data_IF_461669587252
#
_entry.id   IF_461669587252
#
_cell.length_a   1.000
_cell.length_b   1.000
_cell.length_c   1.000
_cell.angle_alpha   90.00
_cell.angle_beta   90.00
_cell.angle_gamma   90.00
#
_symmetry.space_group_name_H-M   'P 1'
#
loop_
_entity.id
_entity.type
_entity.pdbx_description
1 polymer ?
#
# COMPACT_ATOMS: atom_id res chain seq x y z
N UNK A 1 -16.55 -12.32 -25.13
CA UNK A 1 -15.62 -11.49 -24.85
C UNK A 1 -15.43 -11.10 -23.09
N UNK A 2 -16.49 -11.27 -22.05
CA UNK A 2 -16.18 -11.23 -20.78
C UNK A 2 -15.71 -12.04 -19.97
N UNK A 3 -15.75 -12.95 -20.57
CA UNK A 3 -14.82 -14.47 -20.04
C UNK A 3 -13.25 -14.18 -20.26
N UNK A 4 -12.46 -13.71 -21.50
CA UNK A 4 -11.44 -13.45 -21.44
C UNK A 4 -10.83 -12.16 -20.95
N UNK A 5 -11.61 -11.14 -20.98
CA UNK A 5 -11.30 -9.70 -20.32
C UNK A 5 -10.90 -9.69 -18.85
N UNK A 6 -11.39 -10.71 -18.20
CA UNK A 6 -11.73 -11.05 -16.73
C UNK A 6 -10.49 -11.84 -16.53
N UNK A 7 -9.64 -13.16 -16.67
CA UNK A 7 -8.97 -13.66 -16.64
C UNK A 7 -7.27 -12.52 -17.18
N UNK A 8 -7.61 -11.79 -18.01
CA UNK A 8 -6.36 -10.95 -18.58
C UNK A 8 -6.07 -9.78 -17.71
N UNK A 9 -7.67 -9.03 -17.25
CA UNK A 9 -7.18 -8.43 -15.71
C UNK A 9 -6.07 -8.64 -14.57
N UNK A 10 -6.61 -9.72 -14.17
CA UNK A 10 -6.17 -10.60 -12.89
C UNK A 10 -4.66 -10.67 -13.35
N UNK A 11 -4.71 -11.95 -14.81
CA UNK A 11 -2.80 -12.16 -14.78
C UNK A 11 -2.06 -10.77 -15.22
N UNK A 12 -2.38 -9.24 -15.54
CA UNK A 12 -2.11 -8.10 -15.79
C UNK A 12 -1.75 -7.48 -14.36
N UNK A 13 -2.46 -7.52 -13.73
CA UNK A 13 -2.22 -7.06 -11.81
C UNK A 13 -1.39 -8.19 -11.31
N UNK A 14 -1.65 -9.05 -11.21
CA UNK A 14 -0.45 -10.03 -10.74
C UNK A 14 1.21 -10.15 -11.42
N UNK A 15 1.34 -9.47 -12.83
CA UNK A 15 2.55 -9.25 -13.64
C UNK A 15 3.26 -8.21 -13.18
N UNK A 16 2.63 -7.24 -12.35
CA UNK A 16 2.80 -5.88 -12.06
C UNK A 16 1.95 -4.44 -12.77
N UNK A 17 1.67 -5.08 -13.63
CA UNK A 17 0.98 -3.84 -14.50
C UNK A 17 -0.12 -2.80 -13.73
N UNK A 18 0.23 -1.68 -14.00
CA UNK A 18 -0.38 -0.44 -13.48
C UNK A 18 -1.88 -0.31 -13.06
N UNK A 19 -2.59 -0.81 -12.77
CA UNK A 19 -4.15 -0.48 -12.74
C UNK A 19 -4.63 0.32 -13.83
N UNK A 20 -4.10 1.79 -13.66
CA UNK A 20 -4.86 2.56 -14.74
C UNK A 20 -4.41 1.98 -16.27
N UNK A 21 -3.06 1.42 -16.53
CA UNK A 21 -2.54 1.09 -17.61
C UNK A 21 -3.38 -0.35 -18.10
N UNK A 22 -3.85 -1.18 -17.11
CA UNK A 22 -4.25 -2.60 -17.16
C UNK A 22 -6.32 -2.18 -17.64
N UNK A 23 -6.75 -0.66 -17.00
CA UNK A 23 -7.69 -0.13 -17.04
C UNK A 23 -8.12 0.16 -18.76
N UNK A 24 -6.88 0.99 -19.05
CA UNK A 24 -6.84 1.60 -20.47
C UNK A 24 -6.92 0.44 -21.51
N UNK A 25 -5.85 -0.85 -21.26
CA UNK A 25 -5.61 -1.62 -22.42
C UNK A 25 -6.47 -2.90 -22.33
N UNK A 26 -7.48 -2.96 -21.49
CA UNK A 26 -8.37 -3.61 -21.65
C UNK A 26 -10.17 -2.71 -22.54
N UNK A 27 -9.84 -1.76 -22.58
CA UNK A 27 -11.11 -0.42 -23.23
C UNK A 27 -10.59 -0.35 -24.78
N UNK A 28 -9.18 -0.86 -24.98
CA UNK A 28 -8.37 -0.74 -26.31
C UNK A 28 -8.72 -1.73 -26.92
N UNK A 29 -8.60 -3.01 -26.13
CA UNK A 29 -8.86 -4.38 -26.64
C UNK A 29 -10.33 -4.83 -26.94
N UNK A 30 -11.23 -4.10 -26.36
CA UNK A 30 -12.53 -4.09 -26.64
C UNK A 30 -12.84 -3.32 -27.79
N UNK A 31 -12.51 -2.24 -27.87
CA UNK A 31 -12.74 -1.12 -29.14
C UNK A 31 -12.20 -1.62 -30.36
N UNK A 32 -11.18 -2.61 -29.82
CA UNK A 32 -10.26 -3.21 -31.10
C UNK A 32 -11.66 -4.63 -31.57
N UNK A 33 -11.64 -4.94 -30.59
CA UNK A 33 -12.29 -6.42 -30.79
C UNK A 33 -13.65 -6.02 -31.33
N UNK A 34 -14.26 -5.44 -30.72
CA UNK A 34 -15.76 -4.70 -32.08
C UNK A 34 -15.33 -3.96 -33.19
N UNK A 35 -14.62 -3.33 -33.38
CA UNK A 35 -13.78 -2.85 -35.12
C UNK A 35 -14.01 -4.49 -35.45
N UNK A 36 -13.35 -5.59 -35.23
CA UNK A 36 -12.87 -6.90 -36.06
C UNK A 36 -14.11 -7.81 -35.78
N UNK A 37 -15.13 -7.02 -35.07
CA UNK A 37 -16.14 -7.84 -35.00
C UNK A 37 -17.73 -7.59 -36.61
N UNK A 38 -17.23 -6.34 -36.53
CA UNK A 38 -17.99 -5.43 -36.88
C UNK A 38 -17.30 -5.44 -39.16
N UNK A 39 -16.13 -5.69 -38.77
CA UNK A 39 -15.40 -6.45 -40.23
C UNK A 39 -15.54 -7.46 -40.53
N UNK A 40 -16.03 -8.34 -39.56
CA UNK A 40 -16.86 -9.93 -39.89
C UNK A 40 -18.05 -10.10 -39.85
N UNK A 41 -18.76 -9.04 -39.54
CA UNK A 41 -20.48 -9.09 -39.80
C UNK A 41 -20.35 -8.64 -41.46
N UNK A 42 -19.20 -7.21 -41.30
CA UNK A 42 -19.20 -7.02 -42.92
C UNK A 42 -18.90 -8.31 -44.69
N UNK A 43 -18.60 -9.47 -43.52
CA UNK A 43 -18.02 -10.70 -44.38
C UNK A 43 -18.92 -11.36 -44.30
N UNK A 44 -20.32 -11.28 -44.08
CA UNK A 44 -21.67 -12.35 -44.23
C UNK A 44 -21.52 -13.17 -43.05
N UNK A 45 -21.04 -12.85 -42.05
CA UNK A 45 -21.18 -13.70 -40.82
C UNK A 45 -22.09 -13.51 -39.55
N UNK A 46 -22.71 -14.27 -38.72
CA UNK A 46 -23.32 -13.65 -38.12
C UNK A 46 -23.16 -13.15 -36.55
N UNK A 47 -23.33 -12.41 -35.86
CA UNK A 47 -22.50 -11.68 -34.63
C UNK A 47 -22.21 -12.13 -34.00
N UNK A 48 -22.46 -13.62 -33.54
CA UNK A 48 -21.98 -14.42 -32.58
C UNK A 48 -20.99 -14.76 -32.92
N UNK A 49 -20.84 -15.73 -34.42
CA UNK A 49 -19.27 -15.97 -35.41
C UNK A 49 -18.58 -15.04 -35.43
N UNK A 50 -18.84 -13.21 -35.32
CA UNK A 50 -18.18 -12.32 -35.66
C UNK A 50 -17.10 -12.35 -34.19
N UNK A 51 -17.95 -11.91 -33.38
CA UNK A 51 -17.94 -11.74 -32.06
C UNK A 51 -16.72 -13.08 -32.02
N UNK A 52 -16.54 -14.36 -32.11
CA UNK A 52 -15.96 -15.39 -31.69
C UNK A 52 -14.67 -15.29 -32.71
N UNK A 53 -14.56 -14.96 -33.61
CA UNK A 53 -13.80 -14.71 -34.67
C UNK A 53 -13.11 -13.54 -34.44
N UNK A 54 -13.65 -12.44 -33.97
CA UNK A 54 -12.91 -11.33 -33.80
C UNK A 54 -12.36 -11.19 -32.31
N UNK A 55 -12.60 -12.23 -31.54
CA UNK A 55 -11.73 -12.88 -30.30
C UNK A 55 -10.59 -13.56 -30.74
N UNK A 56 -10.73 -14.62 -31.42
CA UNK A 56 -9.70 -15.64 -31.47
C UNK A 56 -8.63 -14.83 -32.76
N UNK A 57 -8.72 -13.33 -33.37
CA UNK A 57 -7.95 -12.79 -33.82
C UNK A 57 -7.60 -11.80 -32.96
N UNK A 58 -7.84 -11.42 -31.39
CA UNK A 58 -6.68 -11.10 -30.58
C UNK A 58 -5.35 -11.32 -30.12
N UNK A 59 -5.66 -13.03 -30.23
CA UNK A 59 -4.19 -13.73 -29.72
C UNK A 59 -5.06 -14.74 -28.50
N UNK A 60 -4.00 -15.01 -28.03
CA UNK A 60 -4.22 -15.49 -26.62
C UNK A 60 -4.30 -14.58 -25.71
N UNK A 61 -4.45 -15.33 -24.22
CA UNK A 61 -4.31 -14.64 -23.39
C UNK A 61 -3.24 -14.27 -22.57
N UNK A 62 -2.35 -15.54 -22.92
CA UNK A 62 -0.45 -15.38 -22.73
C UNK A 62 0.13 -14.47 -23.48
N UNK A 63 0.21 -14.52 -24.62
CA UNK A 63 0.47 -13.08 -25.78
C UNK A 63 -0.27 -11.83 -25.38
N UNK A 64 -1.09 -11.52 -25.24
CA UNK A 64 -1.52 -10.63 -24.33
C UNK A 64 -0.72 -10.00 -23.39
N UNK A 65 -1.23 -11.13 -22.26
CA UNK A 65 -0.16 -10.60 -21.11
C UNK A 65 1.12 -10.26 -21.09
N UNK A 66 1.66 -11.33 -22.18
CA UNK A 66 3.32 -10.73 -22.16
C UNK A 66 3.49 -9.49 -22.94
N UNK A 67 2.96 -9.28 -23.79
CA UNK A 67 3.11 -7.60 -24.50
C UNK A 67 3.23 -6.90 -23.85
N UNK A 68 2.11 -6.48 -22.62
CA UNK A 68 2.16 -5.80 -21.87
C UNK A 68 3.15 -5.85 -20.79
N UNK A 69 3.51 -6.93 -20.22
CA UNK A 69 4.57 -7.48 -18.48
C UNK A 69 5.64 -7.06 -19.46
N UNK A 70 6.18 -7.48 -20.53
CA UNK A 70 7.50 -7.07 -20.92
C UNK A 70 8.03 -5.44 -20.79
N UNK A 71 6.97 -4.74 -21.04
CA UNK A 71 6.97 -2.97 -20.91
C UNK A 71 7.28 -2.39 -19.83
N UNK A 72 8.41 -2.23 -19.71
CA UNK A 72 8.62 -1.80 -18.23
C UNK A 72 7.70 -0.60 -17.66
N UNK A 73 7.88 -0.07 -18.70
CA UNK A 73 6.87 1.40 -18.46
C UNK A 73 5.52 1.65 -18.24
N UNK A 74 5.01 0.22 -17.90
CA UNK A 74 3.65 -0.14 -18.35
C UNK A 74 3.10 -0.81 -16.23
N UNK A 75 4.80 -1.17 -16.10
CA UNK A 75 4.84 -1.29 -14.51
C UNK A 75 4.38 -0.52 -13.50
N UNK A 76 3.73 -0.94 -12.71
CA UNK A 76 3.88 0.27 -10.76
C UNK A 76 5.30 0.51 -10.50
N UNK A 77 5.30 1.58 -10.18
CA UNK A 77 6.65 1.24 -8.83
C UNK A 77 6.19 0.68 -8.08
N UNK A 78 6.03 -0.13 -7.22
CA UNK A 78 5.76 -1.20 -6.61
C UNK A 78 6.19 -2.71 -7.22
N UNK A 79 5.35 -2.71 -8.47
CA UNK A 79 6.40 -3.97 -9.13
C UNK A 79 7.53 -3.71 -9.72
N UNK A 80 8.18 -2.67 -9.82
CA UNK A 80 9.64 -2.44 -10.59
C UNK A 80 10.66 -2.79 -9.55
N UNK A 81 10.12 -1.64 -8.02
CA UNK A 81 11.39 -1.79 -7.36
C UNK A 81 10.76 -1.86 -5.95
N UNK A 82 9.93 -2.80 -5.57
CA UNK A 82 9.14 -3.25 -4.83
C UNK A 82 9.81 -2.89 -3.26
N UNK A 83 11.28 -3.14 -2.47
CA UNK A 83 12.30 -2.73 -2.13
C UNK A 83 12.61 -1.14 -1.99
N UNK A 84 12.31 -0.15 -2.61
CA UNK A 84 12.61 0.98 -2.25
C UNK A 84 10.92 1.75 -1.92
N UNK A 85 9.67 0.77 -2.87
CA UNK A 85 7.85 1.42 -2.13
C UNK A 85 8.13 1.16 -0.72
N UNK A 86 8.34 -0.27 -0.57
CA UNK A 86 8.00 -0.82 0.82
C UNK A 86 8.69 -0.70 2.15
N UNK A 87 9.74 -0.80 1.68
CA UNK A 87 11.13 -1.17 2.23
C UNK A 87 11.52 1.02 2.95
N UNK A 88 12.21 1.37 1.86
CA UNK A 88 12.39 3.13 1.95
C UNK A 88 11.34 3.82 2.21
N UNK A 89 10.09 3.86 1.59
CA UNK A 89 8.65 4.48 1.69
C UNK A 89 8.03 4.31 3.05
N UNK A 90 8.33 3.11 3.33
CA UNK A 90 7.75 3.08 4.68
C UNK A 90 8.41 3.26 5.63
N UNK A 91 9.73 3.42 5.91
CA UNK A 91 10.78 4.03 6.62
C UNK A 91 10.22 5.98 6.63
N UNK A 92 10.54 6.28 5.26
CA UNK A 92 10.04 7.63 5.07
C UNK A 92 9.24 8.20 5.65
N UNK A 93 7.80 7.57 5.16
CA UNK A 93 6.01 7.63 5.52
C UNK A 93 6.11 7.82 7.12
N UNK A 94 7.02 7.51 7.94
CA UNK A 94 7.01 7.28 9.06
C UNK A 94 7.93 8.19 9.78
N UNK A 95 9.15 8.39 8.97
CA UNK A 95 10.38 9.67 9.50
C UNK A 95 10.04 10.78 8.97
N UNK A 96 9.04 11.52 8.14
CA UNK A 96 8.93 12.43 7.56
C UNK A 96 8.06 13.07 8.84
N UNK A 97 6.90 12.34 8.96
CA UNK A 97 6.00 12.87 9.88
C UNK A 97 6.84 13.23 11.18
N UNK A 98 7.23 12.43 12.54
CA UNK A 98 8.29 12.69 12.69
C UNK A 98 8.99 13.81 13.43
N UNK A 99 9.42 14.14 11.98
CA UNK A 99 10.92 15.78 11.54
C UNK A 99 9.83 16.48 11.73
N UNK A 100 8.82 16.70 10.82
CA UNK A 100 7.89 17.46 10.72
C UNK A 100 7.14 18.13 12.02
N UNK A 101 7.01 17.32 12.85
CA UNK A 101 6.39 17.52 14.16
C UNK A 101 7.77 18.02 15.04
N UNK A 102 8.21 17.69 14.61
CA UNK A 102 9.65 18.27 15.43
C UNK A 102 9.98 19.98 15.22
N UNK A 103 9.88 20.06 13.82
CA UNK A 103 10.31 21.12 13.35
C UNK A 103 8.73 22.56 13.43
N UNK A 104 7.34 21.76 13.93
CA UNK A 104 6.45 22.29 14.35
C UNK A 104 6.04 22.86 15.60
N UNK A 105 6.52 21.95 16.34
CA UNK A 105 6.56 22.23 17.96
C UNK A 105 7.66 23.42 18.13
N UNK A 106 9.03 23.30 17.74
CA UNK A 106 10.14 24.12 17.89
C UNK A 106 9.74 25.46 17.17
N UNK A 107 9.06 25.46 16.09
CA UNK A 107 8.71 27.05 15.77
C UNK A 107 7.41 27.53 16.38
N UNK A 108 6.88 26.71 17.08
CA UNK A 108 5.71 27.57 17.89
C UNK A 108 6.19 28.07 19.43
N UNK A 109 7.72 27.28 19.73
CA UNK A 109 8.56 27.44 20.91
C UNK A 109 9.20 28.74 20.66
N UNK A 110 9.73 28.49 19.32
CA UNK A 110 10.52 29.99 19.23
C UNK A 110 9.78 31.25 19.26
N UNK A 111 8.44 31.20 18.48
CA UNK A 111 7.62 32.18 17.91
C UNK A 111 6.76 32.79 19.30
N UNK A 112 7.12 31.91 20.62
CA UNK A 112 6.65 32.50 21.77
C UNK A 112 7.55 32.96 22.74
N UNK A 113 8.98 32.93 21.90
CA UNK A 113 10.43 33.49 22.67
C UNK A 113 10.07 34.92 22.71
N UNK A 114 10.01 35.89 24.18
CA UNK A 114 10.27 37.23 23.65
C UNK A 114 11.37 37.51 23.47
N UNK A 115 12.48 36.91 23.90
CA UNK A 115 13.84 37.39 23.55
C UNK A 115 14.56 36.41 23.61
N UNK A 116 16.05 36.57 23.25
CA UNK A 116 17.23 35.15 23.39
C UNK A 116 16.98 35.03 24.72
N UNK A 117 17.32 33.99 25.23
CA UNK A 117 17.59 33.21 26.62
C UNK A 117 16.98 34.09 27.98
N UNK A 118 15.24 34.32 27.56
CA UNK A 118 14.05 34.57 28.05
C UNK A 118 13.09 32.99 28.30
N UNK A 119 12.93 32.42 28.80
CA UNK A 119 11.43 31.47 29.47
C UNK A 119 10.70 31.77 28.15
N UNK A 120 10.29 30.79 27.42
CA UNK A 120 9.18 30.65 26.21
C UNK A 120 7.75 30.69 27.36
N UNK A 121 6.98 31.85 27.04
CA UNK A 121 5.14 31.62 27.46
C UNK A 121 4.70 31.02 26.92
N UNK A 122 4.10 29.33 26.33
CA UNK A 122 3.87 28.93 25.90
C UNK A 122 1.82 29.24 25.97
N UNK A 123 0.96 29.14 24.89
CA UNK A 123 -0.11 28.92 24.76
C UNK A 123 -0.46 27.99 25.89
N UNK A 124 -1.44 28.06 26.30
CA UNK A 124 -2.63 27.22 26.74
C UNK A 124 -2.59 26.31 26.22
N UNK A 125 -3.12 26.18 24.86
CA UNK A 125 -3.33 24.82 24.09
C UNK A 125 -2.11 24.02 24.02
N UNK A 126 -0.43 24.55 23.72
CA UNK A 126 0.41 23.99 23.25
C UNK A 126 0.37 22.22 24.19
N UNK A 127 -0.07 22.26 25.50
CA UNK A 127 0.03 21.11 25.84
C UNK A 127 -0.79 19.62 24.90
N UNK A 128 -2.12 20.31 24.72
CA UNK A 128 -2.90 19.45 23.86
C UNK A 128 -2.71 19.26 22.23
N UNK A 129 -1.56 20.14 21.92
CA UNK A 129 -1.23 20.31 20.41
C UNK A 129 0.03 19.04 20.67
N UNK A 130 0.94 19.23 21.65
CA UNK A 130 1.95 18.42 22.03
C UNK A 130 1.04 16.62 22.17
N UNK A 131 0.33 16.67 23.10
CA UNK A 131 -0.23 15.61 23.14
C UNK A 131 -1.03 14.66 21.99
N UNK A 132 -1.63 15.61 21.01
CA UNK A 132 -2.18 15.21 19.75
C UNK A 132 -1.20 14.93 18.71
N UNK A 133 -0.14 15.82 18.05
CA UNK A 133 1.23 15.26 17.88
C UNK A 133 1.65 13.86 18.40
N UNK A 134 2.55 13.95 19.61
CA UNK A 134 2.32 12.77 20.00
C UNK A 134 2.01 11.57 19.87
N UNK A 135 0.04 11.36 20.33
CA UNK A 135 -0.34 10.07 20.03
C UNK A 135 -1.07 10.22 18.48
N UNK A 136 -1.18 11.09 17.61
CA UNK A 136 -0.78 11.33 16.57
C UNK A 136 -0.13 10.38 15.86
N UNK A 137 1.25 10.64 15.68
CA UNK A 137 2.59 10.43 15.48
C UNK A 137 2.64 8.49 15.97
N UNK A 138 2.50 8.39 17.42
CA UNK A 138 2.84 6.85 17.87
C UNK A 138 1.48 5.78 17.60
N UNK A 139 0.48 6.61 17.21
CA UNK A 139 -0.79 5.23 17.00
C UNK A 139 -1.20 5.73 15.84
N UNK A 140 -1.59 6.37 15.33
CA UNK A 140 -2.60 6.87 14.32
C UNK A 140 -1.66 6.42 12.92
N UNK A 141 -0.60 7.24 12.67
CA UNK A 141 0.00 7.19 11.55
C UNK A 141 0.71 5.62 11.32
N UNK A 142 0.85 5.20 12.26
CA UNK A 142 1.41 3.88 12.05
C UNK A 142 0.10 3.18 11.34
N UNK A 143 -0.91 3.29 11.82
CA UNK A 143 -2.59 2.35 11.35
C UNK A 143 -2.24 2.95 10.28
N UNK A 144 -2.43 4.06 10.13
CA UNK A 144 -2.69 4.91 8.78
C UNK A 144 -1.90 4.50 7.50
N UNK A 145 -0.74 4.53 7.75
CA UNK A 145 0.45 4.05 6.65
C UNK A 145 0.19 2.59 6.79
N UNK A 146 0.15 2.14 7.56
CA UNK A 146 -0.14 0.18 7.28
C UNK A 146 -1.36 -0.09 6.33
N UNK A 147 -2.08 0.67 6.78
CA UNK A 147 -3.79 0.61 5.91
C UNK A 147 -3.32 0.72 4.67
N UNK A 148 -2.69 2.30 4.09
CA UNK A 148 -2.41 2.47 2.95
C UNK A 148 -1.46 1.48 2.36
N UNK A 149 -0.46 0.90 2.66
CA UNK A 149 0.27 0.09 2.40
C UNK A 149 -0.55 -1.46 1.80
N UNK A 150 -1.53 -1.90 3.10
CA UNK A 150 -2.28 -3.29 2.38
C UNK A 150 -3.47 -2.63 1.58
N UNK A 151 -3.64 -1.61 1.47
CA UNK A 151 -4.57 -0.87 0.48
C UNK A 151 -4.09 -1.14 -0.87
N UNK A 152 -2.65 -0.71 -1.68
CA UNK A 152 -2.10 -0.57 -2.16
C UNK A 152 -1.39 -2.53 -2.70
N UNK A 153 -1.12 -3.21 -1.63
CA UNK A 153 -0.55 -4.39 -1.74
C UNK A 153 -1.57 -5.21 -2.64
N UNK A 154 -2.90 -5.23 -1.94
CA UNK A 154 -4.09 -5.94 -2.15
C UNK A 154 -4.64 -5.12 -3.45
N UNK A 155 -4.47 -3.80 -4.05
CA UNK A 155 -4.61 -3.45 -5.64
C UNK A 155 -3.99 -3.99 -6.68
N UNK A 156 -2.60 -4.33 -6.26
CA UNK A 156 -2.00 -4.61 -7.21
C UNK A 156 -1.30 -6.08 -7.36
N UNK A 157 -2.04 -6.76 -6.06
CA UNK A 157 -2.03 -8.14 -5.96
C UNK A 157 -0.64 -9.00 -6.18
N UNK A 158 0.28 -8.08 -4.77
CA UNK A 158 1.51 -8.20 -4.79
C UNK A 158 1.72 -9.39 -3.83
N UNK A 159 3.10 -10.26 -3.96
CA UNK A 159 3.43 -11.36 -2.94
C UNK A 159 3.28 -10.64 -1.78
N UNK A 160 2.92 -10.92 -0.98
CA UNK A 160 3.01 -10.53 0.65
C UNK A 160 3.97 -10.52 1.33
N UNK A 161 5.27 -10.89 0.77
CA UNK A 161 6.78 -10.62 1.67
C UNK A 161 6.85 -9.26 1.58
N UNK A 162 6.75 -8.18 0.48
CA UNK A 162 6.99 -6.65 0.53
C UNK A 162 6.00 -6.32 1.40
N UNK A 163 5.07 -6.10 1.28
CA UNK A 163 3.63 -5.46 1.94
C UNK A 163 4.57 -5.88 3.33
N UNK A 164 4.47 -7.44 4.06
CA UNK A 164 4.93 -7.66 5.65
C UNK A 164 6.14 -6.68 5.93
N UNK A 165 6.92 -6.76 4.82
CA UNK A 165 8.09 -6.13 5.36
C UNK A 165 7.96 -4.72 5.58
N UNK A 166 7.03 -3.84 4.94
CA UNK A 166 6.77 -2.58 5.40
C UNK A 166 5.78 -2.36 6.90
N UNK A 167 4.71 -3.28 6.75
CA UNK A 167 3.65 -3.63 8.00
C UNK A 167 4.99 -3.79 9.09
N UNK A 168 6.01 -4.64 8.55
CA UNK A 168 6.72 -4.42 10.20
C UNK A 168 7.83 -3.56 10.44
N UNK A 169 8.51 -2.63 9.57
CA UNK A 169 9.48 -1.66 9.68
C UNK A 169 7.91 -0.56 10.30
N UNK A 170 6.80 -0.41 10.37
CA UNK A 170 5.67 0.57 10.74
C UNK A 170 5.23 0.28 11.91
N UNK A 171 5.47 -1.33 12.07
CA UNK A 171 4.59 -1.65 13.85
C UNK A 171 6.10 -1.19 14.72
N UNK A 172 6.94 -1.99 14.05
CA UNK A 172 8.58 -1.57 14.91
C UNK A 172 8.86 -0.10 15.16
N UNK A 173 9.20 0.99 14.26
CA UNK A 173 9.65 2.22 13.99
C UNK A 173 8.33 2.64 14.74
N UNK A 174 7.45 2.76 14.32
CA UNK A 174 6.04 3.43 14.72
C UNK A 174 5.41 3.69 16.37
N UNK A 175 5.53 2.41 17.15
CA UNK A 175 5.78 1.67 18.34
C UNK A 175 7.06 2.16 19.01
N UNK A 176 7.78 2.49 18.45
CA UNK A 176 9.42 3.12 19.52
C UNK A 176 9.32 4.79 19.45
N UNK A 177 8.83 5.29 19.08
CA UNK A 177 9.39 7.04 19.08
C UNK A 177 7.96 7.19 19.87
N UNK A 178 8.90 7.96 20.94
CA UNK A 178 8.41 8.55 22.36
C UNK A 178 8.66 10.02 21.92
N UNK A 179 7.65 10.95 22.80
CA UNK A 179 7.88 12.35 22.41
C UNK A 179 7.95 12.59 24.22
N UNK A 180 9.01 13.52 24.38
CA UNK A 180 9.41 13.88 25.62
C UNK A 180 9.37 15.56 25.82
N UNK A 181 8.23 16.20 26.47
CA UNK A 181 8.53 18.12 26.37
C UNK A 181 8.95 17.70 28.05
N UNK A 182 9.85 18.85 28.60
CA UNK A 182 10.50 19.02 29.47
C UNK A 182 10.55 20.88 29.35
N UNK A 183 9.13 21.61 30.07
CA UNK A 183 9.01 22.76 29.74
C UNK A 183 10.32 23.77 30.89
N UNK A 184 11.29 23.11 31.84
CA UNK A 184 11.97 23.39 32.35
C UNK A 184 11.08 23.88 33.68
N UNK A 185 11.94 23.97 35.17
CA UNK A 185 11.40 24.30 36.02
C UNK A 185 11.86 25.97 36.36
N UNK A 186 11.37 26.85 35.70
CA UNK A 186 11.27 28.27 35.94
C UNK A 186 12.48 28.77 35.83
N UNK A 187 12.78 29.98 35.33
CA UNK A 187 13.54 31.22 35.07
C UNK A 187 15.17 30.80 34.26
N UNK A 188 15.48 29.93 35.02
CA UNK A 188 16.84 29.37 34.77
C UNK A 188 16.72 27.28 34.22
N UNK A 189 15.96 26.77 33.90
CA UNK A 189 16.01 25.18 33.08
C UNK A 189 16.32 25.72 31.62
N UNK A 190 16.89 24.62 30.89
CA UNK A 190 16.62 24.93 30.05
C UNK A 190 15.41 23.76 29.20
N UNK A 191 14.09 24.46 28.46
CA UNK A 191 13.32 23.80 27.51
C UNK A 191 14.14 22.61 26.77
N UNK A 192 13.35 21.24 27.10
CA UNK A 192 14.01 20.01 26.40
C UNK A 192 12.99 19.75 25.58
N UNK A 193 12.70 19.49 24.11
CA UNK A 193 12.29 18.98 23.17
C UNK A 193 12.81 17.64 23.11
N UNK A 194 12.12 16.34 23.25
CA UNK A 194 13.20 15.25 23.19
C UNK A 194 12.24 14.46 22.24
N UNK A 195 12.96 13.68 21.13
CA UNK A 195 12.35 12.37 20.53
C UNK A 195 13.18 11.31 21.06
N UNK A 196 12.64 10.39 21.53
CA UNK A 196 13.26 9.17 21.83
C UNK A 196 12.79 7.80 20.87
N UNK A 197 13.68 7.06 21.11
CA UNK A 197 13.01 6.12 20.46
C UNK A 197 13.45 4.61 21.26
N UNK A 198 12.20 3.73 21.78
CA UNK A 198 12.44 2.77 23.28
C UNK A 198 13.63 1.63 22.60
N UNK A 199 13.60 1.67 21.33
CA UNK A 199 15.14 0.17 21.05
C UNK A 199 15.95 0.71 20.73
N UNK A 200 16.44 2.33 20.87
CA UNK A 200 17.89 2.64 21.02
C UNK A 200 18.23 3.22 22.57
N UNK A 201 19.72 2.66 23.09
CA UNK A 201 19.94 2.43 24.15
C UNK A 201 20.41 4.22 24.53
N UNK A 202 19.27 4.39 25.88
CA UNK A 202 19.19 3.69 27.29
C UNK A 202 17.92 3.26 27.21
N UNK A 203 16.95 2.47 25.69
CA UNK A 203 15.98 2.26 26.39
C UNK A 203 15.15 2.73 27.39
N UNK A 204 14.66 4.14 27.27
CA UNK A 204 14.07 4.73 28.52
C UNK A 204 12.62 3.84 28.77
N UNK A 205 12.28 3.22 27.93
CA UNK A 205 10.64 2.70 27.79
C UNK A 205 10.46 1.59 26.90
N UNK A 206 11.16 0.66 26.99
CA UNK A 206 10.88 -0.87 26.67
C UNK A 206 10.11 -1.60 26.67
N UNK A 207 9.29 -1.34 27.48
CA UNK A 207 7.72 -2.05 28.03
C UNK A 207 6.90 -1.55 27.08
N UNK A 208 6.87 -0.43 27.14
CA UNK A 208 5.55 0.51 26.38
C UNK A 208 6.20 0.41 24.86
N UNK A 209 7.10 0.44 24.51
CA UNK A 209 7.55 0.40 23.21
C UNK A 209 6.62 -1.22 22.76
N UNK A 210 7.22 -2.39 23.46
CA UNK A 210 6.93 -3.42 23.33
C UNK A 210 5.83 -3.82 22.93
N UNK A 211 4.80 -3.40 23.64
CA UNK A 211 3.22 -3.42 23.49
C UNK A 211 2.51 -2.67 22.96
N UNK A 212 3.50 -1.12 22.54
CA UNK A 212 2.75 -1.17 21.45
C UNK A 212 2.91 -1.49 19.51
N UNK A 213 4.18 -2.06 19.75
CA UNK A 213 4.32 -2.70 19.18
C UNK A 213 3.67 -4.14 18.55
N UNK A 214 3.53 -4.84 19.66
CA UNK A 214 2.60 -5.68 19.68
C UNK A 214 1.00 -5.37 19.17
N UNK A 215 0.96 -4.16 19.84
CA UNK A 215 -0.74 -3.65 19.49
C UNK A 215 -0.70 -3.00 17.64
N UNK A 216 0.40 -2.48 17.27
CA UNK A 216 0.05 -2.01 16.18
C UNK A 216 0.62 -3.28 14.85
N UNK A 217 1.16 -4.15 15.33
CA UNK A 217 1.44 -5.23 14.68
C UNK A 217 -0.23 -5.98 14.38
N UNK A 218 -0.68 -6.70 15.57
CA UNK A 218 -1.55 -7.17 15.62
C UNK A 218 -2.71 -6.18 14.57
N UNK A 219 -3.15 -5.06 14.68
CA UNK A 219 -4.35 -4.10 14.35
C UNK A 219 -3.97 -4.23 12.91
N UNK A 220 -2.10 -4.21 12.27
CA UNK A 220 -1.58 -3.70 10.83
C UNK A 220 -1.75 -5.15 10.29
N UNK A 221 -0.90 -5.95 10.43
CA UNK A 221 -0.64 -7.07 9.93
C UNK A 221 -1.27 -7.82 9.94
N UNK A 222 -1.71 -8.58 10.98
CA UNK A 222 -3.29 -9.57 11.36
C UNK A 222 -4.24 -9.62 10.37
N UNK A 223 -4.82 -8.67 9.95
CA UNK A 223 -6.18 -8.33 9.69
C UNK A 223 -5.86 -8.71 7.74
N UNK A 224 -4.52 -7.92 7.79
CA UNK A 224 -3.82 -8.17 6.26
C UNK A 224 -3.31 -9.35 5.86
N UNK A 225 -2.74 -10.01 6.90
CA UNK A 225 -2.59 -11.41 6.26
C UNK A 225 -3.83 -12.62 6.21
N UNK A 226 -4.75 -12.07 7.13
CA UNK A 226 -6.76 -12.87 6.97
C UNK A 226 -6.88 -13.12 6.32
N UNK A 227 -6.99 -11.65 5.73
CA UNK A 227 -7.63 -11.37 4.34
C UNK A 227 -6.40 -12.12 2.72
N UNK A 228 -5.45 -11.97 3.13
CA UNK A 228 -4.54 -12.94 2.21
C UNK A 228 -4.64 -14.09 2.31
N UNK A 229 -5.18 -14.79 3.05
CA UNK A 229 -5.32 -16.43 3.35
C UNK A 229 -6.28 -16.78 3.03
N UNK A 230 -7.37 -15.66 3.08
CA UNK A 230 -8.66 -16.12 2.87
C UNK A 230 -9.08 -15.83 1.23
N UNK A 231 -8.57 -15.16 0.41
CA UNK A 231 -8.08 -14.86 -0.49
C UNK A 231 -7.77 -16.66 -1.70
N UNK A 232 -6.51 -16.60 -0.74
CA UNK A 232 -6.00 -17.68 -1.35
C UNK A 232 -7.12 -18.77 -1.58
N UNK A 233 -7.64 -18.95 0.08
CA UNK A 233 -8.64 -20.13 0.31
C UNK A 233 -9.71 -20.73 -0.88
N UNK A 234 -10.39 -18.94 -0.70
CA UNK A 234 -11.66 -18.82 -2.32
C UNK A 234 -11.22 -19.34 -3.63
N UNK A 235 -10.11 -18.59 -3.86
CA UNK A 235 -9.00 -19.13 -5.27
C UNK A 235 -9.52 -20.52 -5.17
N UNK A 236 -8.82 -21.25 -4.42
CA UNK A 236 -8.50 -22.53 -4.62
C UNK A 236 -9.84 -23.10 -4.23
N UNK A 237 -10.80 -22.88 -3.83
CA UNK A 237 -12.05 -23.38 -3.59
C UNK A 237 -12.75 -23.26 -4.84
N UNK A 238 -12.52 -21.99 -5.60
CA UNK A 238 -13.18 -21.93 -6.90
C UNK A 238 -12.36 -22.57 -7.81
N UNK A 239 -11.45 -23.13 -8.21
CA UNK A 239 -10.55 -23.97 -9.11
C UNK A 239 -11.15 -25.17 -8.48
N UNK A 240 -11.37 -25.94 -7.68
CA UNK A 240 -11.72 -27.28 -6.96
C UNK A 240 -13.07 -27.43 -7.38
N UNK A 241 -14.43 -26.23 -7.69
CA UNK A 241 -15.29 -26.51 -8.20
C UNK A 241 -15.98 -26.55 -9.45
N UNK A 242 -14.93 -26.04 -10.50
CA UNK A 242 -14.77 -26.24 -11.77
C UNK A 242 -15.08 -27.53 -12.09
N UNK A 243 -16.35 -28.72 -12.51
CA UNK A 243 -16.48 -29.32 -13.41
C UNK A 243 -14.71 -29.99 -14.04
N UNK A 244 -14.01 -31.04 -13.67
CA UNK A 244 -13.63 -31.38 -14.97
C UNK A 244 -14.03 -30.91 -16.58
N UNK A 245 -13.35 -30.16 -17.26
CA UNK A 245 -13.24 -30.08 -18.51
C UNK A 245 -13.14 -31.14 -18.76
N UNK A 246 -14.47 -31.70 -19.76
CA UNK A 246 -14.63 -32.85 -20.50
C UNK A 246 -13.47 -33.67 -21.30
N UNK A 247 -12.75 -34.52 -20.49
CA UNK A 247 -11.87 -34.92 -21.51
C UNK A 247 -12.59 -35.55 -23.36
N UNK A 248 -12.27 -35.07 -23.97
CA UNK A 248 -12.00 -34.97 -25.39
C UNK A 248 -13.01 -35.93 -26.16
N UNK A 249 -14.06 -35.60 -25.89
CA UNK A 249 -15.09 -36.07 -27.09
C UNK A 249 -14.26 -35.99 -28.25
N UNK A 250 -13.02 -36.79 -28.54
CA UNK A 250 -12.45 -37.24 -29.92
C UNK A 250 -13.21 -38.01 -30.06
N UNK A 251 -14.33 -37.96 -31.04
CA UNK A 251 -15.04 -38.78 -32.27
C UNK A 251 -13.92 -39.63 -33.39
N UNK A 252 -14.11 -40.87 -33.17
CA UNK A 252 -14.27 -41.44 -34.57
C UNK A 252 -13.81 -40.75 -35.53
#
# INVERSE_FOLDING_TARGET
>A
MHELLAPLRERLLAAGVAPRHVRRYITELQDHAADLATAEMARGWSQDQAEARAVARLGTLTDLTHAMAARREFRSWGARAPWAVYGLGAVLGLLIPYVLGVFALAGIIEAHQPAPDIHPVLPTWFETAFEGVSYGTSLLLPLALGAVYAVMATRQRMTALWPSVALLIIGIVGATGTWSFDPGNGQAGSLALGLSFGLIPPFPSLETSIRHMAINLLLTLAPYLAWHVWQKAVARYAADARPPDDVHLIGT
#
